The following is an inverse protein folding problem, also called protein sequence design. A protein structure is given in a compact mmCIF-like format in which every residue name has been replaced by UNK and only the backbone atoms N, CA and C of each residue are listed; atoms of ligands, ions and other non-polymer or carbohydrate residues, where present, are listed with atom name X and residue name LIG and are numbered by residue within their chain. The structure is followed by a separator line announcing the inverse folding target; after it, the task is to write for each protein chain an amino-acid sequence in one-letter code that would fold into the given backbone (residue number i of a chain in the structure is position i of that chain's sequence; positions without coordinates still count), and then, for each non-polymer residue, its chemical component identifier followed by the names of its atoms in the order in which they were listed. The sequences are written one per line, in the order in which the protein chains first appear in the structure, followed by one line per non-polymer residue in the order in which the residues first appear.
data_IF_618013773617
#
_entry.id   IF_618013773617
#
_cell.length_a   1.000
_cell.length_b   1.000
_cell.length_c   1.000
_cell.angle_alpha   90.00
_cell.angle_beta   90.00
_cell.angle_gamma   90.00
#
_symmetry.space_group_name_H-M   'P 1'
#
loop_
_entity.id
_entity.type
_entity.pdbx_description
1 polymer ?
#
# COMPACT_ATOMS: atom_id res chain seq x y z
N UNK A 1 34.59 -2.12 -10.54
CA UNK A 1 33.49 -1.58 -9.68
C UNK A 1 32.19 -0.09 -10.16
N UNK A 2 31.53 -1.06 -10.56
CA UNK A 2 31.04 0.55 -11.80
C UNK A 2 30.19 1.09 -10.61
N UNK A 3 30.56 2.65 -10.69
CA UNK A 3 29.90 3.45 -10.32
C UNK A 3 28.43 4.13 -10.90
N UNK A 4 28.00 3.64 -9.26
CA UNK A 4 26.56 3.27 -9.16
C UNK A 4 26.04 5.01 -9.88
N UNK A 5 25.17 5.29 -10.74
CA UNK A 5 24.32 6.55 -11.34
C UNK A 5 23.81 7.40 -10.19
N UNK A 6 24.12 8.51 -10.13
CA UNK A 6 22.54 9.30 -9.21
C UNK A 6 21.54 8.55 -9.14
N UNK A 7 20.83 8.34 -10.23
CA UNK A 7 20.04 8.09 -10.77
C UNK A 7 19.20 6.52 -10.16
N UNK A 8 20.43 5.32 -9.96
CA UNK A 8 20.26 4.23 -9.28
C UNK A 8 20.25 4.64 -8.18
N UNK A 9 21.46 5.08 -7.46
CA UNK A 9 21.79 5.52 -5.81
C UNK A 9 20.22 5.80 -5.39
N UNK A 10 19.54 6.47 -6.15
CA UNK A 10 18.34 7.62 -6.01
C UNK A 10 17.08 6.04 -6.10
N UNK A 11 16.99 4.87 -6.60
CA UNK A 11 15.99 4.03 -6.58
C UNK A 11 16.36 3.05 -5.86
N UNK A 12 17.71 2.86 -5.52
CA UNK A 12 18.07 1.90 -4.87
C UNK A 12 17.24 2.28 -3.02
N UNK A 13 17.91 3.42 -2.34
CA UNK A 13 17.38 4.46 -1.71
C UNK A 13 15.60 4.12 -1.59
N UNK A 14 14.91 4.62 -2.84
CA UNK A 14 13.59 4.30 -2.88
C UNK A 14 13.18 2.84 -2.43
N UNK A 15 13.63 1.90 -2.35
CA UNK A 15 13.24 0.60 -2.76
C UNK A 15 13.73 0.50 -1.14
N UNK A 16 14.46 0.48 -0.29
CA UNK A 16 14.90 0.54 0.66
C UNK A 16 13.72 1.15 1.78
N UNK A 17 13.03 2.74 1.52
CA UNK A 17 12.71 3.14 2.18
C UNK A 17 11.43 2.21 2.48
N UNK A 18 10.63 1.60 1.25
CA UNK A 18 9.65 1.26 0.75
C UNK A 18 9.40 0.04 1.60
N UNK A 19 10.75 -0.84 1.43
CA UNK A 19 10.71 -2.17 2.32
C UNK A 19 10.62 -1.65 3.74
N UNK A 20 11.33 -0.54 4.24
CA UNK A 20 11.34 -0.53 5.44
C UNK A 20 10.01 0.26 6.10
N UNK A 21 9.42 0.67 5.19
CA UNK A 21 7.66 1.25 5.46
C UNK A 21 6.87 -0.09 5.90
N UNK A 22 7.28 -0.92 4.71
CA UNK A 22 6.24 -2.22 4.38
C UNK A 22 6.88 -3.17 5.77
N UNK A 23 7.83 -3.64 6.19
CA UNK A 23 8.51 -3.82 7.37
C UNK A 23 7.35 -3.92 8.82
N UNK A 24 7.49 -1.93 8.57
CA UNK A 24 6.91 -1.46 9.86
C UNK A 24 5.68 -1.68 10.37
N UNK A 25 4.73 -1.56 8.92
CA UNK A 25 3.29 -2.60 8.79
C UNK A 25 3.07 -3.67 9.38
N UNK A 26 3.63 -4.53 8.46
CA UNK A 26 3.87 -5.83 8.77
C UNK A 26 3.89 -6.49 10.48
N UNK A 27 5.10 -5.34 11.42
CA UNK A 27 5.18 -5.70 12.61
C UNK A 27 4.31 -4.95 13.25
N UNK A 28 3.61 -3.94 12.86
CA UNK A 28 2.46 -3.29 13.39
C UNK A 28 1.35 -4.02 13.17
N UNK A 29 1.27 -4.66 12.26
CA UNK A 29 0.02 -5.95 12.03
C UNK A 29 0.22 -7.30 13.20
N UNK A 30 1.48 -7.43 13.38
CA UNK A 30 1.15 -8.44 14.34
C UNK A 30 1.00 -7.95 16.27
N UNK A 31 1.18 -6.98 16.25
CA UNK A 31 0.97 -6.19 17.30
C UNK A 31 -0.93 -6.37 17.57
N UNK A 32 -1.40 -6.06 16.81
CA UNK A 32 -2.70 -6.49 16.36
C UNK A 32 -3.32 -7.45 16.69
N UNK A 33 -2.56 -8.56 16.71
CA UNK A 33 -3.09 -9.96 15.79
C UNK A 33 -4.51 -10.63 17.04
N UNK A 34 -4.26 -10.11 18.09
CA UNK A 34 -5.16 -11.02 18.56
C UNK A 34 -6.92 -9.67 18.62
N UNK A 35 -6.37 -8.75 18.33
CA UNK A 35 -8.13 -7.91 18.12
C UNK A 35 -8.06 -8.36 16.48
N UNK A 36 -7.50 -8.65 15.78
CA UNK A 36 -7.78 -8.96 14.23
C UNK A 36 -8.24 -10.21 14.35
N UNK A 37 -7.68 -11.07 15.47
CA UNK A 37 -8.66 -12.38 15.61
C UNK A 37 -9.88 -12.41 15.67
N UNK A 38 -10.58 -11.29 16.34
CA UNK A 38 -12.30 -11.28 16.91
C UNK A 38 -12.89 -10.40 16.34
N UNK A 39 -12.36 -9.91 15.07
CA UNK A 39 -12.98 -9.37 13.84
C UNK A 39 -13.55 -10.20 13.21
N UNK A 40 -15.12 -9.65 13.10
CA UNK A 40 -16.00 -10.64 11.88
C UNK A 40 -14.90 -10.96 10.82
N UNK A 41 -15.28 -12.09 10.13
CA UNK A 41 -14.48 -12.65 9.19
C UNK A 41 -14.36 -12.04 8.01
N UNK A 42 -15.76 -11.40 7.85
CA UNK A 42 -16.11 -10.28 6.43
C UNK A 42 -15.72 -9.49 6.47
N UNK A 43 -15.32 -8.67 7.48
CA UNK A 43 -14.40 -7.45 8.14
C UNK A 43 -12.64 -7.52 8.01
N UNK A 44 -12.52 -8.90 8.55
CA UNK A 44 -10.94 -9.25 8.33
C UNK A 44 -10.10 -8.13 7.83
N UNK A 45 -10.19 -8.11 6.29
CA UNK A 45 -9.56 -7.33 4.99
C UNK A 45 -8.89 -5.78 5.47
N UNK A 46 -10.79 -5.32 6.10
CA UNK A 46 -10.75 -4.08 6.03
C UNK A 46 -10.19 -3.73 7.05
N UNK A 47 -10.43 -4.27 8.56
CA UNK A 47 -9.52 -4.39 9.54
C UNK A 47 -8.04 -4.25 9.82
N UNK A 48 -7.42 -5.18 8.76
CA UNK A 48 -5.80 -5.32 8.65
C UNK A 48 -6.08 -3.83 7.86
N UNK A 49 -6.09 -3.69 6.66
CA UNK A 49 -6.02 -2.05 6.21
C UNK A 49 -6.05 -0.95 7.12
N UNK A 50 -6.64 -1.19 7.96
CA UNK A 50 -7.01 -0.17 8.63
C UNK A 50 -6.53 -0.05 10.10
N UNK A 51 -5.32 -1.25 9.95
CA UNK A 51 -4.48 -1.15 11.26
C UNK A 51 -3.18 -0.53 9.80
N UNK A 52 -2.85 -1.30 9.06
CA UNK A 52 -1.71 -0.98 8.16
C UNK A 52 -2.32 0.79 7.70
N UNK A 53 -3.28 1.18 7.53
CA UNK A 53 -3.53 3.13 7.84
C UNK A 53 -2.84 3.72 9.00
N UNK A 54 -3.31 3.30 10.22
CA UNK A 54 -2.96 4.04 11.23
C UNK A 54 -0.90 3.52 11.36
N UNK A 55 -0.32 2.67 11.29
CA UNK A 55 0.94 2.70 11.04
C UNK A 55 1.22 3.34 10.15
N UNK A 56 0.96 3.60 8.54
CA UNK A 56 1.29 4.26 7.57
C UNK A 56 1.14 5.94 8.21
N UNK A 57 -0.19 6.62 8.45
CA UNK A 57 -0.07 7.88 9.07
C UNK A 57 0.66 8.32 10.00
N UNK A 58 1.46 7.68 10.96
CA UNK A 58 2.36 8.14 12.03
C UNK A 58 3.81 8.06 11.58
N UNK A 59 3.82 7.73 9.91
CA UNK A 59 5.60 8.00 9.52
C UNK A 59 5.30 9.15 8.90
N UNK A 60 6.59 9.62 8.54
CA UNK A 60 6.82 11.18 8.08
C UNK A 60 7.42 10.53 6.42
N UNK A 61 6.23 10.19 5.46
CA UNK A 61 6.87 9.52 4.10
C UNK A 61 6.59 10.46 2.98
N UNK A 62 7.01 12.22 3.75
CA UNK A 62 7.21 13.46 2.87
C UNK A 62 8.28 12.96 1.86
N UNK A 63 9.20 12.60 2.10
CA UNK A 63 10.57 12.59 1.34
C UNK A 63 10.23 11.81 0.52
N UNK A 64 9.79 10.52 0.81
CA UNK A 64 9.27 9.03 -0.44
C UNK A 64 8.68 9.60 -0.85
N UNK A 65 7.57 10.40 -1.10
CA UNK A 65 6.52 11.01 -2.05
C UNK A 65 7.26 11.94 -2.40
N UNK A 66 7.73 12.76 -2.42
CA UNK A 66 8.14 13.79 -3.26
C UNK A 66 9.22 13.32 -4.17
N UNK A 67 9.97 12.71 -3.89
CA UNK A 67 11.01 11.55 -4.94
C UNK A 67 10.52 10.40 -5.61
N UNK A 68 8.93 9.88 -5.75
CA UNK A 68 8.47 9.15 -5.78
C UNK A 68 7.66 9.86 -6.95
N UNK A 69 7.16 11.06 -6.79
CA UNK A 69 6.76 12.23 -7.44
C UNK A 69 7.32 12.51 -8.91
N UNK A 70 8.25 12.98 -8.30
CA UNK A 70 9.79 13.08 -9.60
C UNK A 70 9.71 12.02 -10.44
N UNK A 71 9.06 10.50 -10.02
CA UNK A 71 9.39 9.52 -11.04
C UNK A 71 7.76 9.22 -11.50
N UNK A 72 7.07 10.46 -11.38
CA UNK A 72 5.53 10.19 -11.84
C UNK A 72 4.51 9.13 -11.33
N UNK A 73 5.30 8.75 -9.90
CA UNK A 73 4.48 7.40 -9.42
C UNK A 73 3.78 8.01 -8.35
N UNK A 74 2.82 8.49 -8.50
CA UNK A 74 1.41 8.80 -7.44
C UNK A 74 0.72 8.13 -6.37
N UNK A 75 1.19 7.31 -6.69
CA UNK A 75 0.20 5.30 -6.58
C UNK A 75 -0.21 5.75 -4.86
N UNK A 76 1.05 6.64 -4.02
CA UNK A 76 0.46 6.26 -2.71
C UNK A 76 -0.31 7.48 -1.88
N UNK A 77 -0.37 8.37 -3.27
CA UNK A 77 -1.89 9.72 -2.54
C UNK A 77 -3.17 8.96 -2.44
N UNK A 78 -3.42 7.95 -2.92
CA UNK A 78 -5.11 7.26 -2.92
C UNK A 78 -4.72 6.21 -2.36
N UNK A 79 -3.60 5.64 -1.53
CA UNK A 79 -3.73 4.23 -1.18
C UNK A 79 -4.21 3.88 0.07
N UNK A 80 -5.15 4.71 0.41
CA UNK A 80 -5.95 4.31 1.99
C UNK A 80 -6.59 3.60 2.33
N UNK A 81 -7.53 3.11 1.30
CA UNK A 81 -8.33 1.77 0.80
C UNK A 81 -7.72 0.64 0.23
N UNK A 82 -6.19 0.39 0.80
CA UNK A 82 -5.53 -0.40 -0.08
C UNK A 82 -3.88 -0.29 0.21
N UNK A 83 -3.52 0.18 1.48
CA UNK A 83 -1.81 0.82 1.42
C UNK A 83 -1.12 0.01 1.44
N UNK A 84 -1.14 -2.03 2.01
CA UNK A 84 0.01 -2.40 1.56
C UNK A 84 0.57 -3.10 0.06
N UNK A 85 -0.72 -3.13 -0.93
CA UNK A 85 -0.88 -3.25 -2.41
C UNK A 85 -0.26 -2.35 -2.77
N UNK A 86 -0.69 -0.78 -2.42
CA UNK A 86 0.21 0.57 -2.93
C UNK A 86 1.50 -0.07 -2.86
N UNK A 87 2.08 -0.52 -1.76
CA UNK A 87 3.14 -0.32 -1.57
C UNK A 87 4.42 -0.97 -2.08
N UNK A 88 3.48 -2.45 -2.03
CA UNK A 88 4.20 -3.58 -2.83
C UNK A 88 4.66 -2.96 -4.18
N UNK A 89 3.38 -2.62 -4.99
CA UNK A 89 3.15 -2.31 -6.38
C UNK A 89 4.02 -1.02 -6.34
N UNK A 90 4.34 -0.07 -5.44
CA UNK A 90 5.79 0.54 -6.35
C UNK A 90 7.15 0.14 -5.57
N UNK A 91 7.15 -0.59 -4.86
CA UNK A 91 8.42 -1.57 -4.96
C UNK A 91 8.49 -2.19 -6.23
N UNK A 92 7.61 -3.01 -6.65
CA UNK A 92 8.12 -3.67 -7.29
C UNK A 92 8.34 -3.00 -8.97
N UNK A 93 7.41 -1.57 -8.92
CA UNK A 93 8.15 -1.00 -9.94
C UNK A 93 8.96 -0.24 -9.85
N UNK A 94 9.80 0.25 -8.56
CA UNK A 94 11.00 0.39 -8.69
C UNK A 94 12.39 -0.55 -8.60
N UNK A 95 11.73 -1.69 -8.42
CA UNK A 95 12.94 -2.93 -8.91
C UNK A 95 13.12 -3.19 -10.11
N UNK A 96 11.99 -3.15 -10.63
CA UNK A 96 11.59 -3.27 -12.38
C UNK A 96 12.60 -2.02 -13.19
N UNK A 97 12.73 -1.36 -13.01
CA UNK A 97 13.23 0.13 -13.11
C UNK A 97 14.35 0.33 -12.68
N UNK A 98 15.06 -0.61 -11.49
CA UNK A 98 16.38 -0.84 -11.31
C UNK A 98 17.07 -1.67 -12.35
N UNK A 99 16.65 -3.03 -11.63
CA UNK A 99 16.83 -4.54 -13.12
C UNK A 99 16.83 -3.92 -14.38
N UNK A 100 15.77 -3.76 -14.95
CA UNK A 100 15.52 -3.31 -16.50
C UNK A 100 14.71 -4.85 -16.55
N UNK A 101 14.41 -5.29 -15.47
CA UNK A 101 13.44 -7.02 -16.10
C UNK A 101 11.95 -6.74 -15.63
N UNK A 102 11.15 -7.64 -16.46
CA UNK A 102 9.48 -7.31 -16.32
C UNK A 102 9.30 -7.14 -15.23
N UNK A 103 8.00 -6.42 -14.41
CA UNK A 103 7.78 -6.15 -13.23
C UNK A 103 7.01 -7.46 -12.70
N UNK A 104 7.40 -8.25 -11.60
CA UNK A 104 6.24 -9.39 -10.97
C UNK A 104 5.64 -8.70 -10.04
N UNK A 105 4.05 -8.36 -10.29
CA UNK A 105 3.56 -7.64 -9.35
C UNK A 105 3.64 -8.65 -8.25
N UNK A 106 3.72 -8.23 -7.22
CA UNK A 106 3.75 -9.18 -5.51
C UNK A 106 1.90 -8.97 -5.78
N UNK A 107 1.36 -10.41 -4.47
CA UNK A 107 0.09 -10.46 -4.47
C UNK A 107 0.01 -9.67 -3.03
N UNK A 108 -0.98 -8.96 -3.07
CA UNK A 108 -1.32 -8.31 -1.95
C UNK A 108 -3.05 -8.71 -1.44
N UNK A 109 -3.40 -8.76 -0.75
CA UNK A 109 -4.68 -9.59 0.22
C UNK A 109 -6.02 -8.25 -0.45
N UNK A 110 -5.73 -7.44 -0.36
CA UNK A 110 -6.46 -6.50 -0.48
C UNK A 110 -6.26 -5.34 -1.82
N UNK A 111 -7.27 -5.73 -2.88
CA UNK A 111 -6.35 -4.75 -4.35
C UNK A 111 -7.03 -3.57 -4.39
N UNK A 112 -7.17 -2.75 -4.87
CA UNK A 112 -7.76 -1.47 -5.46
C UNK A 112 -9.18 -1.72 -5.82
N UNK A 113 -9.10 -2.93 -6.87
CA UNK A 113 -10.35 -3.21 -7.41
C UNK A 113 -11.25 -3.75 -6.13
N UNK A 114 -10.58 -4.59 -5.23
CA UNK A 114 -11.23 -5.39 -4.54
C UNK A 114 -11.90 -4.57 -3.35
N UNK A 115 -11.10 -3.51 -2.95
CA UNK A 115 -11.51 -2.42 -2.15
C UNK A 115 -12.30 -1.64 -2.21
N UNK A 116 -12.81 -0.98 -3.42
CA UNK A 116 -13.92 -0.41 -3.94
C UNK A 116 -14.82 -1.21 -4.03
N UNK A 117 -14.94 -2.99 -4.67
CA UNK A 117 -16.54 -3.74 -4.48
C UNK A 117 -16.58 -4.01 -3.32
N UNK A 118 -15.77 -4.17 -1.99
CA UNK A 118 -15.77 -4.25 -0.59
C UNK A 118 -16.43 -3.00 -0.09
N UNK A 119 -16.52 -1.66 -0.18
CA UNK A 119 -16.83 -0.31 -0.20
C UNK A 119 -18.13 -0.48 -0.40
N UNK A 120 -18.59 -0.51 -1.70
CA UNK A 120 -19.71 -0.76 -2.14
C UNK A 120 -20.77 -1.67 -1.82
N UNK A 121 -20.60 -2.65 -1.31
CA UNK A 121 -20.85 -3.59 -0.57
C UNK A 121 -21.39 -3.45 0.46
N UNK A 122 -20.58 -3.27 1.36
CA UNK A 122 -20.63 -2.55 2.71
C UNK A 122 -22.04 -1.93 3.09
N UNK A 123 -21.48 -0.56 1.94
CA UNK A 123 -22.35 0.80 1.26
C UNK A 123 -23.90 0.46 1.44
N UNK A 124 -24.14 -0.64 1.05
CA UNK A 124 -25.33 -1.32 0.31
C UNK A 124 -26.25 -2.18 1.50
N UNK A 125 -25.30 -2.78 2.37
CA UNK A 125 -25.42 -3.47 3.40
C UNK A 125 -26.09 -2.50 4.39
N UNK A 126 -25.19 -1.70 4.63
CA UNK A 126 -25.89 -0.82 5.68
C UNK A 126 -26.53 0.33 5.26
N UNK A 127 -26.21 0.97 4.68
CA UNK A 127 -27.60 1.93 3.96
C UNK A 127 -28.40 2.00 2.98
N UNK A 128 -28.59 0.84 2.35
CA UNK A 128 -29.32 0.22 1.08
C UNK A 128 -29.47 0.69 0.01
N UNK A 129 -29.81 1.00 -1.11
CA UNK A 129 -29.51 0.57 -2.41
C UNK A 129 -28.91 2.09 -2.70
N UNK A 130 -28.29 2.83 -3.51
CA UNK A 130 -28.12 4.02 -4.10
C UNK A 130 -28.45 4.69 -4.75
N UNK A 131 -29.42 6.17 -3.83
CA UNK A 131 -30.53 6.88 -4.60
C UNK A 131 -29.89 7.16 -5.70
N UNK A 132 -30.90 7.45 -7.05
CA UNK A 132 -30.38 7.58 -7.99
C UNK A 132 -30.19 9.06 -8.48
N UNK A 133 -28.86 9.95 -8.31
CA UNK A 133 -28.62 11.20 -9.02
C UNK A 133 -27.75 12.03 -7.63
N UNK A 134 -27.18 10.76 -6.88
CA UNK A 134 -25.49 10.95 -5.82
C UNK A 134 -24.75 10.22 -6.05
#
# INVERSE_FOLDING_TARGET
MEEISKKQANLIWLISEISSVIERLEHFEEKYSTELSEVHPNFAKSARNLVHYRAMRKEDIRAIQKKLANLGLTQLDRAEAHIMASLLSVRSILEGLLSKKPIKKAKADLTFKKSIRMAKSNAKSLLGYRSKGR
#
